data_IF_844323821566
#
_entry.id   IF_844323821566
#
_cell.length_a   1.000
_cell.length_b   1.000
_cell.length_c   1.000
_cell.angle_alpha   90.00
_cell.angle_beta   90.00
_cell.angle_gamma   90.00
#
_symmetry.space_group_name_H-M   'P 1'
#
loop_
_entity.id
_entity.type
_entity.pdbx_description
1 polymer ?
#
# COMPACT_ATOMS: atom_id res chain seq x y z
N UNK A 1 -8.70 3.35 -0.73
CA UNK A 1 -7.72 3.99 -0.91
C UNK A 1 -7.58 4.18 -2.69
N UNK A 2 -8.21 2.89 -3.47
CA UNK A 2 -8.11 3.35 -4.96
C UNK A 2 -9.65 2.87 -5.11
N UNK A 3 -10.04 3.17 -6.69
CA UNK A 3 -11.17 2.31 -6.96
C UNK A 3 -11.38 0.75 -7.19
N UNK A 4 -12.25 0.38 -7.15
CA UNK A 4 -12.56 -1.46 -6.76
C UNK A 4 -11.64 -2.07 -8.25
N UNK A 5 -10.42 -2.86 -8.17
CA UNK A 5 -10.19 -3.45 -9.37
C UNK A 5 -9.19 -2.51 -9.95
N UNK A 6 -9.07 -1.17 -9.25
CA UNK A 6 -7.57 -0.23 -9.88
C UNK A 6 -6.66 -0.46 -8.96
N UNK A 7 -5.25 0.12 -9.33
CA UNK A 7 -4.06 0.19 -8.75
C UNK A 7 -3.20 1.66 -9.25
N UNK A 8 -4.13 2.28 -10.43
CA UNK A 8 -2.88 3.25 -10.89
C UNK A 8 -3.58 4.74 -10.02
N UNK A 9 -2.41 5.53 -10.06
CA UNK A 9 -2.66 6.81 -9.33
C UNK A 9 -3.97 8.17 -9.81
N UNK A 10 -4.37 7.75 -10.78
CA UNK A 10 -5.95 8.45 -11.40
C UNK A 10 -6.96 8.20 -10.51
N UNK A 11 -6.97 6.66 -10.50
CA UNK A 11 -7.90 5.80 -9.59
C UNK A 11 -7.90 6.04 -8.48
N UNK A 12 -6.73 6.32 -7.72
CA UNK A 12 -6.51 6.59 -6.03
C UNK A 12 -7.33 7.36 -5.37
N UNK A 13 -8.07 7.82 -4.47
CA UNK A 13 -8.96 8.05 -4.21
C UNK A 13 -8.90 9.66 -3.20
N UNK A 14 -9.50 10.16 -3.42
CA UNK A 14 -9.25 11.72 -2.68
C UNK A 14 -8.43 11.69 -1.47
N UNK A 15 -9.26 10.73 -0.18
CA UNK A 15 -8.97 10.58 0.84
C UNK A 15 -7.46 9.62 1.10
N UNK A 16 -7.58 9.07 0.09
CA UNK A 16 -6.29 8.13 -0.25
C UNK A 16 -4.86 8.68 -0.29
N UNK A 17 -4.96 9.74 -1.05
CA UNK A 17 -3.91 10.84 -1.48
C UNK A 17 -3.83 11.72 -0.39
N UNK A 18 -4.82 12.60 0.12
CA UNK A 18 -4.59 12.90 1.56
C UNK A 18 -3.82 12.29 2.59
N UNK A 19 -3.85 10.87 2.93
CA UNK A 19 -3.28 10.19 3.84
C UNK A 19 -1.79 10.00 3.09
N UNK A 20 -1.38 9.38 1.73
CA UNK A 20 -0.30 9.86 1.21
C UNK A 20 0.49 10.57 1.40
N UNK A 21 0.24 11.97 1.24
CA UNK A 21 0.73 13.10 1.18
C UNK A 21 1.02 13.65 2.93
N UNK A 22 -0.09 13.03 4.03
CA UNK A 22 0.07 13.12 5.18
C UNK A 22 1.55 12.49 5.57
N UNK A 23 1.22 10.85 5.17
CA UNK A 23 2.45 10.25 5.64
C UNK A 23 3.96 10.44 4.34
N UNK A 24 3.59 11.39 3.65
CA UNK A 24 4.91 11.97 2.82
C UNK A 24 6.03 12.98 3.70
N UNK A 25 4.86 13.42 4.40
CA UNK A 25 5.46 14.94 5.25
C UNK A 25 6.14 13.78 6.65
N UNK A 26 5.22 13.00 6.93
CA UNK A 26 6.31 12.67 8.25
C UNK A 26 7.59 11.84 8.04
N UNK A 27 7.51 10.91 6.82
CA UNK A 27 8.28 9.86 6.19
C UNK A 27 9.52 10.96 6.01
N UNK A 28 9.48 12.18 5.12
CA UNK A 28 10.78 13.30 5.42
C UNK A 28 11.23 13.86 6.26
N UNK A 29 10.42 13.83 7.70
CA UNK A 29 10.67 14.42 8.85
C UNK A 29 12.00 13.08 9.24
N UNK A 30 11.54 12.21 9.39
CA UNK A 30 12.12 11.04 9.77
C UNK A 30 13.43 10.65 8.99
N UNK A 31 13.40 10.87 7.49
CA UNK A 31 14.56 10.93 6.70
C UNK A 31 15.50 12.25 7.40
N UNK A 32 15.05 13.42 7.69
CA UNK A 32 15.86 14.25 7.66
C UNK A 32 16.73 13.83 9.72
N UNK A 33 15.96 13.06 9.80
CA UNK A 33 16.66 12.41 11.30
C UNK A 33 17.15 11.07 10.90
N UNK A 34 17.50 10.28 10.28
CA UNK A 34 18.75 9.33 10.07
C UNK A 34 18.18 7.93 8.66
N UNK A 35 18.89 7.31 8.71
CA UNK A 35 18.77 6.39 7.30
C UNK A 35 17.65 5.53 7.80
N UNK A 36 15.74 6.14 7.33
CA UNK A 36 14.80 5.16 7.21
C UNK A 36 14.70 4.53 6.21
N UNK A 37 14.43 3.04 6.23
CA UNK A 37 13.98 2.36 5.05
C UNK A 37 12.21 1.92 5.51
N UNK A 38 11.78 2.40 4.36
CA UNK A 38 10.23 2.08 4.56
C UNK A 38 9.64 1.00 3.46
N UNK A 39 9.30 -0.12 4.10
CA UNK A 39 8.45 -0.53 3.74
C UNK A 39 6.92 -0.79 3.41
N UNK A 40 6.51 -1.00 1.58
CA UNK A 40 5.37 -0.69 1.34
C UNK A 40 4.89 -1.63 1.02
N UNK A 41 3.79 -2.30 1.69
CA UNK A 41 3.37 -3.74 1.52
C UNK A 41 1.48 -3.56 1.03
N UNK A 42 1.66 -3.59 0.15
CA UNK A 42 -0.07 -4.23 -0.96
C UNK A 42 -0.79 -5.31 -0.22
N UNK A 43 -2.27 -5.06 0.34
CA UNK A 43 -2.82 -6.41 0.89
C UNK A 43 -4.19 -6.05 -0.58
N UNK A 44 -5.09 -6.98 -0.78
CA UNK A 44 -6.33 -7.31 -1.61
C UNK A 44 -6.86 -8.17 -0.72
N UNK A 45 -8.31 -7.98 -0.86
CA UNK A 45 -9.27 -9.00 -0.17
C UNK A 45 -9.19 -10.16 -0.76
N UNK A 46 -9.95 -11.01 0.54
CA UNK A 46 -9.66 -12.40 0.66
C UNK A 46 -10.32 -13.53 -0.87
N UNK A 47 -11.17 -12.68 -1.68
CA UNK A 47 -12.12 -12.83 -2.59
C UNK A 47 -11.22 -12.60 -4.10
N UNK A 48 -11.17 -14.27 -4.74
CA UNK A 48 -10.93 -13.71 -6.44
C UNK A 48 -9.39 -14.76 -6.13
N UNK A 49 -8.92 -14.78 -7.56
CA UNK A 49 -7.52 -16.00 -7.97
C UNK A 49 -6.32 -15.09 -7.04
N UNK A 50 -5.74 -16.03 -6.60
CA UNK A 50 -4.65 -15.70 -5.31
C UNK A 50 -3.35 -14.90 -6.32
N UNK A 51 -2.91 -15.57 -7.43
CA UNK A 51 -1.55 -14.92 -8.80
C UNK A 51 -2.72 -13.44 -8.72
N UNK A 52 -4.05 -13.42 -9.10
CA UNK A 52 -4.59 -12.14 -10.05
C UNK A 52 -4.38 -11.16 -8.37
N UNK A 53 -4.51 -11.54 -7.27
CA UNK A 53 -4.71 -10.43 -5.61
C UNK A 53 -2.88 -10.52 -5.56
N UNK A 54 -2.14 -11.51 -5.75
CA UNK A 54 -0.94 -11.25 -5.52
C UNK A 54 -0.26 -9.58 -6.83
N UNK A 55 -0.96 -10.22 -7.50
CA UNK A 55 -0.37 -9.00 -9.15
C UNK A 55 -0.87 -7.67 -8.41
N UNK A 56 -2.48 -7.33 -8.50
CA UNK A 56 -3.00 -6.24 -7.68
C UNK A 56 -2.18 -5.61 -6.48
N UNK A 57 -1.98 -6.88 -5.92
CA UNK A 57 -1.56 -5.99 -4.18
C UNK A 57 -0.27 -5.81 -4.77
N UNK A 58 0.84 -6.05 -5.42
CA UNK A 58 1.98 -5.42 -5.64
C UNK A 58 1.89 -4.17 -6.41
N UNK A 59 0.73 -3.92 -7.46
CA UNK A 59 0.72 -2.86 -8.27
C UNK A 59 0.39 -1.57 -7.67
N UNK A 60 -0.64 -2.04 -6.83
CA UNK A 60 -1.24 -1.31 -5.68
C UNK A 60 -0.04 -0.68 -5.18
N UNK A 61 0.62 -1.74 -4.15
CA UNK A 61 2.35 -0.84 -3.61
C UNK A 61 3.05 -0.04 -4.31
N UNK A 62 3.47 -0.64 -5.53
CA UNK A 62 4.19 -0.15 -6.55
C UNK A 62 3.51 1.59 -7.01
N UNK A 63 2.18 1.73 -7.38
CA UNK A 63 1.85 2.87 -7.25
C UNK A 63 2.09 4.21 -6.50
N UNK A 64 2.16 3.52 -4.76
CA UNK A 64 2.36 3.90 -3.59
C UNK A 64 3.72 4.83 -3.48
N UNK A 65 4.41 3.19 -3.75
CA UNK A 65 6.06 4.05 -3.82
C UNK A 65 6.06 5.20 -4.72
N UNK A 66 5.61 4.91 -5.99
CA UNK A 66 5.76 5.66 -7.12
C UNK A 66 5.29 7.75 -6.93
N UNK A 67 4.06 7.53 -5.83
CA UNK A 67 3.66 8.30 -5.34
C UNK A 67 4.40 9.27 -4.59
N UNK A 68 5.14 8.10 -3.49
CA UNK A 68 6.20 9.13 -2.33
C UNK A 68 7.15 9.38 -2.85
N UNK A 69 7.87 8.62 -3.88
CA UNK A 69 9.09 9.26 -4.72
C UNK A 69 8.85 10.26 -5.43
N UNK A 70 7.53 11.04 -5.85
CA UNK A 70 6.75 12.02 -6.50
C UNK A 70 7.03 13.34 -5.54
N UNK A 71 6.66 12.63 -4.22
CA UNK A 71 7.24 13.62 -3.12
C UNK A 71 8.62 14.03 -2.44
N UNK A 72 9.34 13.42 -3.30
CA UNK A 72 10.81 13.82 -2.81
C UNK A 72 11.30 12.84 -1.92
N UNK A 73 10.77 11.64 -1.61
CA UNK A 73 11.45 10.31 -1.00
C UNK A 73 12.24 9.68 -1.63
N UNK A 74 13.67 9.11 -1.55
CA UNK A 74 14.52 8.76 -2.53
C UNK A 74 13.99 7.36 -2.51
N UNK A 75 13.89 6.87 -3.70
CA UNK A 75 13.71 5.46 -3.98
C UNK A 75 14.21 4.33 -3.87
N UNK A 76 15.72 4.72 -3.37
CA UNK A 76 16.39 3.51 -2.46
C UNK A 76 15.50 3.21 -1.02
N UNK A 77 15.16 3.99 -0.79
CA UNK A 77 14.62 4.13 1.05
C UNK A 77 13.20 3.13 0.71
N UNK A 78 12.61 2.87 -0.12
CA UNK A 78 11.33 2.60 -0.70
C UNK A 78 11.25 1.50 -1.15
N UNK A 79 11.26 0.32 -0.42
CA UNK A 79 10.12 -1.04 -1.11
C UNK A 79 9.25 -1.53 -1.18
N UNK A 80 8.65 -1.63 -2.43
CA UNK A 80 7.40 -2.02 -2.70
C UNK A 80 7.40 -3.37 -2.77
N UNK A 81 6.47 -4.08 -1.66
CA UNK A 81 6.17 -5.66 -1.60
C UNK A 81 4.49 -5.86 -1.85
N UNK A 82 3.99 -6.86 -2.58
CA UNK A 82 2.89 -7.24 -2.48
C UNK A 82 2.67 -8.62 -1.74
N UNK A 83 1.85 -8.20 -0.50
CA UNK A 83 1.28 -9.43 0.08
C UNK A 83 0.19 -9.70 -0.47
N UNK A 84 0.07 -11.04 -0.83
CA UNK A 84 -1.19 -12.19 -1.08
C UNK A 84 -1.43 -12.68 0.45
N UNK A 85 -2.05 -13.49 0.52
CA UNK A 85 -2.62 -13.84 1.93
C UNK A 85 -2.10 -14.81 2.98
N UNK A 86 -0.28 -14.39 2.53
CA UNK A 86 0.69 -15.16 3.19
C UNK A 86 1.24 -14.47 4.56
N UNK A 87 0.69 -13.37 4.73
CA UNK A 87 1.16 -12.32 6.44
C UNK A 87 -0.52 -12.29 6.11
N UNK A 88 -1.00 -12.72 7.40
CA UNK A 88 -2.21 -12.56 8.09
C UNK A 88 -1.29 -10.97 9.52
N UNK A 89 -1.99 -10.02 9.46
CA UNK A 89 -1.74 -9.09 10.66
C UNK A 89 -1.68 -9.83 11.74
N UNK A 90 -0.48 -9.71 12.59
CA UNK A 90 -0.16 -10.36 13.92
C UNK A 90 -1.16 -9.49 14.54
N UNK A 91 -2.03 -10.47 15.38
CA UNK A 91 -3.36 -9.63 15.76
C UNK A 91 -4.69 -9.17 15.12
N UNK A 92 -4.54 -10.02 13.78
CA UNK A 92 -6.36 -9.76 13.28
C UNK A 92 -6.29 -11.25 13.08
N UNK A 93 -7.12 -11.54 13.99
CA UNK A 93 -8.41 -13.29 13.86
C UNK A 93 -8.87 -12.27 12.59
N UNK A 94 -8.48 -12.76 11.62
CA UNK A 94 -9.69 -13.34 10.40
C UNK A 94 -10.89 -13.97 10.68
N UNK A 95 -12.01 -13.36 10.89
CA UNK A 95 -13.80 -13.89 10.93
C UNK A 95 -13.67 -14.67 9.70
N UNK A 96 -13.67 -15.67 9.63
CA UNK A 96 -13.74 -16.19 8.01
C UNK A 96 -15.32 -16.19 7.58
N UNK A 97 -16.31 -15.67 8.56
CA UNK A 97 -17.13 -15.48 7.89
C UNK A 97 -17.68 -13.61 7.85
N UNK A 98 -16.76 -12.73 8.16
CA UNK A 98 -16.99 -11.60 7.63
C UNK A 98 -17.29 -10.97 6.27
N UNK A 99 -18.69 -10.10 6.15
CA UNK A 99 -18.88 -9.78 4.89
C UNK A 99 -18.28 -8.98 4.12
N UNK A 100 -18.29 -9.28 2.91
CA UNK A 100 -17.69 -8.08 1.99
C UNK A 100 -17.21 -6.67 2.47
N UNK A 101 -16.17 -6.11 2.49
CA UNK A 101 -15.88 -4.90 2.44
C UNK A 101 -16.04 -4.57 0.78
N UNK A 102 -17.41 -3.96 0.73
CA UNK A 102 -17.91 -3.42 -0.60
C UNK A 102 -17.11 -2.37 -1.13
#
# INVERSE_FOLDING_TARGET
MFKFDKWKLEDMLPAGRAKLDELAVKLLEWEARGDSRVVITGHTDRYGDDMYNMNLSMLRAQTVRQYLISKGIAARKLTATGASKTQPLPNVACDINAPKAI
#
